data_IF_148808712901
#
_entry.id   IF_148808712901
#
_cell.length_a   1.000
_cell.length_b   1.000
_cell.length_c   1.000
_cell.angle_alpha   90.00
_cell.angle_beta   90.00
_cell.angle_gamma   90.00
#
_symmetry.space_group_name_H-M   'P 1'
#
loop_
_entity.id
_entity.type
_entity.pdbx_description
1 polymer ?
#
# COMPACT_ATOMS: atom_id res chain seq x y z
N UNK A 1 -52.87 -13.39 18.00
CA UNK A 1 -51.49 -14.03 18.43
C UNK A 1 -51.77 -15.02 19.22
N UNK A 2 -51.08 -16.16 18.33
CA UNK A 2 -51.35 -17.68 18.08
C UNK A 2 -50.19 -18.27 18.87
N UNK A 3 -50.70 -19.31 19.22
CA UNK A 3 -49.68 -20.50 20.02
C UNK A 3 -48.36 -20.88 19.95
N UNK A 4 -47.73 -19.86 18.67
CA UNK A 4 -46.05 -20.11 18.42
C UNK A 4 -45.44 -19.78 19.36
N UNK A 5 -45.38 -18.59 19.95
CA UNK A 5 -44.53 -17.59 20.61
C UNK A 5 -44.12 -18.26 21.74
N UNK A 6 -44.77 -19.21 22.64
CA UNK A 6 -44.51 -19.68 24.38
C UNK A 6 -43.44 -20.45 24.13
N UNK A 7 -42.85 -21.80 22.82
CA UNK A 7 -42.10 -22.60 22.76
C UNK A 7 -40.11 -21.72 23.14
N UNK A 8 -40.30 -20.67 22.57
CA UNK A 8 -38.84 -20.16 22.30
C UNK A 8 -38.77 -19.61 24.09
N UNK A 9 -38.70 -19.59 25.10
CA UNK A 9 -38.81 -18.90 26.05
C UNK A 9 -38.15 -19.88 27.53
N UNK A 10 -37.93 -21.45 27.04
CA UNK A 10 -37.17 -22.56 28.36
C UNK A 10 -36.15 -22.92 27.66
N UNK A 11 -35.58 -22.48 26.77
CA UNK A 11 -33.73 -22.97 26.51
C UNK A 11 -32.59 -21.68 26.89
N UNK A 12 -33.13 -20.75 27.73
CA UNK A 12 -32.16 -20.12 28.11
C UNK A 12 -31.33 -19.88 29.59
N UNK A 13 -32.17 -20.91 30.33
CA UNK A 13 -31.71 -20.69 32.29
C UNK A 13 -31.24 -21.57 32.23
N UNK A 14 -30.01 -22.37 31.67
CA UNK A 14 -29.30 -23.71 31.91
C UNK A 14 -27.70 -23.24 31.71
N UNK A 15 -27.77 -21.73 31.04
CA UNK A 15 -26.49 -21.43 30.24
C UNK A 15 -25.89 -20.60 31.60
N UNK A 16 -26.60 -19.85 32.91
CA UNK A 16 -25.99 -19.37 33.84
C UNK A 16 -25.27 -19.88 35.05
N UNK A 17 -25.29 -21.25 35.03
CA UNK A 17 -24.61 -21.91 36.12
C UNK A 17 -23.32 -22.65 35.93
N UNK A 18 -23.31 -22.41 34.44
CA UNK A 18 -21.53 -22.91 34.13
C UNK A 18 -20.81 -21.96 34.13
N UNK A 19 -20.89 -20.98 34.41
CA UNK A 19 -19.69 -20.15 34.51
C UNK A 19 -18.67 -19.70 35.75
N UNK A 20 -19.48 -20.03 36.78
CA UNK A 20 -19.03 -19.75 38.06
C UNK A 20 -17.60 -20.66 38.84
N UNK A 21 -18.37 -21.95 38.14
CA UNK A 21 -16.57 -23.17 38.25
C UNK A 21 -15.78 -23.12 37.61
N UNK A 22 -16.09 -22.16 36.46
CA UNK A 22 -14.39 -21.90 35.34
C UNK A 22 -13.71 -20.78 35.87
N UNK A 23 -14.53 -19.88 37.15
CA UNK A 23 -13.47 -18.68 37.89
C UNK A 23 -12.11 -19.75 38.71
N UNK A 24 -12.84 -20.39 39.38
CA UNK A 24 -11.74 -21.29 40.37
C UNK A 24 -10.56 -21.90 39.82
N UNK A 25 -10.72 -22.20 38.60
CA UNK A 25 -9.32 -22.99 37.94
C UNK A 25 -8.17 -21.88 37.40
N UNK A 26 -7.87 -20.56 38.01
CA UNK A 26 -7.45 -19.38 37.30
C UNK A 26 -5.93 -19.53 38.21
N UNK A 27 -5.53 -19.90 39.30
CA UNK A 27 -4.53 -19.52 40.29
C UNK A 27 -3.36 -20.85 39.61
N UNK A 28 -3.30 -21.55 39.03
CA UNK A 28 -1.91 -22.75 38.73
C UNK A 28 -1.89 -22.68 37.17
N UNK A 29 -1.27 -21.59 36.55
CA UNK A 29 -0.65 -21.65 35.58
C UNK A 29 0.62 -20.70 34.63
N UNK A 30 1.80 -21.11 35.89
CA UNK A 30 3.02 -19.52 35.80
C UNK A 30 3.50 -20.63 34.73
N UNK A 31 3.44 -22.00 33.79
CA UNK A 31 4.38 -22.37 32.59
C UNK A 31 3.40 -21.73 31.75
N UNK A 32 2.29 -21.58 31.02
CA UNK A 32 1.98 -20.85 29.92
C UNK A 32 2.13 -19.41 29.84
N UNK A 33 2.44 -18.81 30.58
CA UNK A 33 2.42 -17.43 30.65
C UNK A 33 4.15 -16.92 30.02
N UNK A 34 4.99 -18.26 30.48
CA UNK A 34 6.58 -18.46 30.03
C UNK A 34 6.51 -18.61 28.42
N UNK A 35 5.91 -19.68 28.07
CA UNK A 35 5.60 -19.96 26.87
C UNK A 35 5.08 -18.57 26.07
N UNK A 36 4.46 -17.76 26.11
CA UNK A 36 3.55 -16.77 25.66
C UNK A 36 4.79 -15.82 25.18
N UNK A 37 5.73 -15.61 26.65
CA UNK A 37 6.88 -14.72 26.57
C UNK A 37 7.92 -15.00 25.49
N UNK A 38 7.86 -16.30 25.54
CA UNK A 38 9.72 -16.90 24.76
C UNK A 38 9.13 -16.80 23.07
N UNK A 39 7.79 -16.67 22.72
CA UNK A 39 6.86 -17.08 21.63
C UNK A 39 6.90 -15.59 20.82
N UNK A 40 7.00 -14.18 21.73
CA UNK A 40 6.31 -13.20 21.28
C UNK A 40 7.73 -12.54 21.00
N UNK A 41 8.98 -12.86 21.99
CA UNK A 41 10.93 -12.58 21.80
C UNK A 41 11.02 -13.16 20.39
N UNK A 42 10.98 -14.29 19.89
CA UNK A 42 10.77 -15.05 19.24
C UNK A 42 10.39 -14.20 17.35
N UNK A 43 9.36 -13.51 17.82
CA UNK A 43 8.40 -13.16 16.56
C UNK A 43 9.73 -12.07 16.18
N UNK A 44 9.84 -11.24 17.42
CA UNK A 44 10.75 -9.94 17.23
C UNK A 44 11.92 -10.32 16.31
N UNK A 45 12.59 -11.05 17.13
CA UNK A 45 13.85 -11.49 15.90
C UNK A 45 13.52 -12.38 14.87
N UNK A 46 12.88 -12.30 14.34
CA UNK A 46 12.24 -13.30 13.33
C UNK A 46 12.09 -11.81 12.18
N UNK A 47 11.58 -10.53 12.58
CA UNK A 47 11.30 -9.37 11.94
C UNK A 47 12.31 -8.73 11.94
N UNK A 48 13.81 -8.84 12.68
CA UNK A 48 14.84 -7.75 12.42
C UNK A 48 15.45 -8.02 11.40
N UNK A 49 15.80 -7.39 10.45
CA UNK A 49 16.84 -7.22 8.83
C UNK A 49 18.34 -7.46 9.62
N UNK A 50 19.07 -8.23 9.02
CA UNK A 50 20.52 -8.63 9.65
C UNK A 50 21.28 -7.45 9.75
N UNK A 51 20.78 -6.06 9.43
CA UNK A 51 21.53 -4.79 9.23
C UNK A 51 21.15 -4.36 10.49
N UNK A 52 20.38 -4.44 11.45
CA UNK A 52 20.05 -3.20 12.43
C UNK A 52 20.16 -4.43 13.67
N UNK A 53 20.26 -5.16 14.09
CA UNK A 53 20.71 -6.14 14.80
C UNK A 53 21.92 -5.39 16.15
N UNK A 54 21.55 -4.17 17.08
CA UNK A 54 22.27 -3.44 17.54
C UNK A 54 22.53 -4.43 18.90
N UNK A 55 23.65 -4.36 19.71
CA UNK A 55 24.20 -5.07 20.58
C UNK A 55 23.07 -5.70 22.22
N UNK A 56 21.94 -4.70 21.97
CA UNK A 56 20.50 -5.29 22.47
C UNK A 56 19.99 -6.86 22.13
N UNK A 57 19.82 -7.11 20.79
CA UNK A 57 20.03 -8.11 20.25
C UNK A 57 20.60 -9.22 20.48
N UNK A 58 22.00 -9.15 20.64
CA UNK A 58 22.73 -10.24 21.40
C UNK A 58 22.31 -10.58 22.80
N UNK A 59 21.88 -9.91 23.56
CA UNK A 59 21.56 -9.60 25.14
C UNK A 59 20.42 -10.60 25.16
N UNK A 60 19.55 -10.31 24.01
CA UNK A 60 17.87 -10.81 23.67
C UNK A 60 18.05 -12.29 23.26
N UNK A 61 19.08 -12.36 22.25
CA UNK A 61 19.88 -14.04 22.10
C UNK A 61 20.09 -15.24 23.48
N UNK A 62 21.04 -13.97 24.07
CA UNK A 62 21.60 -14.82 25.47
C UNK A 62 20.51 -15.68 26.18
N UNK A 63 19.45 -14.70 26.54
CA UNK A 63 18.73 -14.67 27.54
C UNK A 63 17.85 -15.88 26.94
N UNK A 64 17.37 -16.02 25.69
CA UNK A 64 17.00 -16.94 25.01
C UNK A 64 17.92 -18.44 25.23
N UNK A 65 18.90 -18.60 24.84
CA UNK A 65 19.86 -19.57 24.90
C UNK A 65 19.40 -20.08 26.55
N UNK A 66 20.06 -19.10 27.56
CA UNK A 66 19.58 -19.64 28.95
C UNK A 66 19.05 -20.43 29.18
N UNK A 67 17.17 -19.31 28.73
CA UNK A 67 16.13 -20.27 28.92
C UNK A 67 15.70 -21.25 28.34
N UNK A 68 16.23 -21.57 27.08
CA UNK A 68 16.47 -22.93 26.73
C UNK A 68 16.63 -24.07 27.05
N UNK A 69 18.21 -23.48 27.63
CA UNK A 69 18.83 -24.74 28.83
C UNK A 69 17.92 -25.10 29.99
N UNK A 70 17.26 -24.47 30.39
CA UNK A 70 16.64 -24.94 31.66
C UNK A 70 15.51 -25.38 31.65
N UNK A 71 15.10 -25.43 29.80
CA UNK A 71 13.48 -26.18 29.96
C UNK A 71 13.99 -27.94 29.73
N UNK A 72 12.55 -28.35 30.42
CA UNK A 72 12.86 -29.96 30.34
C UNK A 72 12.52 -30.52 28.88
N UNK A 73 13.99 -31.37 28.70
CA UNK A 73 14.13 -31.97 27.52
C UNK A 73 12.91 -33.36 27.34
N UNK A 74 12.15 -33.70 28.13
CA UNK A 74 11.41 -34.54 28.28
C UNK A 74 9.93 -33.88 27.11
N UNK A 75 9.68 -32.82 26.63
CA UNK A 75 8.77 -32.24 25.74
C UNK A 75 9.06 -32.17 24.28
N UNK A 76 7.92 -32.31 23.61
CA UNK A 76 8.65 -32.48 22.04
C UNK A 76 8.54 -31.08 21.59
N UNK A 77 8.50 -30.18 22.72
CA UNK A 77 8.80 -28.28 22.30
C UNK A 77 10.10 -27.88 22.44
N UNK A 78 10.70 -29.48 23.59
CA UNK A 78 12.00 -28.58 23.96
C UNK A 78 12.78 -29.39 23.14
N UNK A 79 12.88 -30.22 22.32
CA UNK A 79 13.66 -30.36 21.26
C UNK A 79 13.87 -29.25 20.01
N UNK A 80 12.56 -28.67 19.72
CA UNK A 80 12.35 -27.82 18.92
C UNK A 80 13.02 -26.68 19.28
N UNK A 81 13.19 -26.33 20.60
CA UNK A 81 13.58 -25.26 20.97
C UNK A 81 15.01 -25.21 21.18
N UNK A 82 16.21 -26.26 21.44
CA UNK A 82 16.93 -27.02 21.49
C UNK A 82 17.36 -27.32 20.02
N UNK A 83 17.08 -27.33 18.56
CA UNK A 83 17.40 -26.77 17.47
C UNK A 83 17.06 -25.65 17.01
N UNK A 84 16.57 -24.98 17.37
CA UNK A 84 16.31 -23.53 17.34
C UNK A 84 17.81 -22.60 18.56
N UNK A 85 17.98 -23.46 19.11
CA UNK A 85 18.81 -22.32 20.07
C UNK A 85 20.66 -22.79 19.34
N UNK A 86 20.57 -24.07 19.11
CA UNK A 86 21.94 -24.22 18.24
C UNK A 86 22.43 -23.42 16.81
N UNK A 87 20.88 -22.90 16.21
CA UNK A 87 20.69 -22.36 14.68
C UNK A 87 20.93 -20.53 15.18
N UNK A 88 20.57 -20.14 16.46
CA UNK A 88 21.08 -19.34 16.76
C UNK A 88 22.56 -18.80 17.78
N UNK A 89 22.57 -19.46 18.11
CA UNK A 89 24.60 -19.61 18.19
C UNK A 89 25.14 -19.95 17.43
N UNK A 90 24.80 -20.68 16.26
CA UNK A 90 25.88 -20.29 14.88
C UNK A 90 25.75 -18.99 14.18
N UNK A 91 24.36 -18.54 14.26
CA UNK A 91 24.13 -16.92 13.81
C UNK A 91 25.53 -16.21 14.48
N UNK A 92 24.93 -16.18 15.94
CA UNK A 92 26.16 -15.15 17.03
C UNK A 92 27.76 -15.79 16.70
N UNK A 93 28.05 -16.37 16.23
CA UNK A 93 29.35 -16.70 16.16
C UNK A 93 29.93 -16.65 14.69
N UNK A 94 28.87 -16.31 13.89
CA UNK A 94 29.12 -15.91 12.61
C UNK A 94 29.51 -14.60 12.60
N UNK A 95 28.26 -13.79 13.35
CA UNK A 95 28.17 -12.02 13.38
C UNK A 95 29.73 -11.75 14.21
N UNK A 96 30.18 -12.34 15.71
CA UNK A 96 31.29 -12.43 16.15
C UNK A 96 32.16 -11.79 15.24
N UNK A 97 32.72 -12.97 14.49
CA UNK A 97 33.30 -13.13 13.59
C UNK A 97 33.48 -12.33 12.44
N UNK A 98 32.32 -11.20 12.36
CA UNK A 98 32.47 -10.48 11.00
C UNK A 98 32.51 -9.37 11.83
N UNK A 99 32.24 -9.16 13.02
CA UNK A 99 32.64 -7.83 13.33
C UNK A 99 34.33 -7.61 13.83
N UNK A 100 34.65 -8.71 14.34
CA UNK A 100 35.67 -8.82 14.65
C UNK A 100 36.65 -8.48 13.05
N UNK A 101 36.27 -9.40 11.87
CA UNK A 101 37.10 -9.10 10.88
C UNK A 101 37.11 -7.45 10.28
N UNK A 102 35.98 -6.93 10.46
CA UNK A 102 35.67 -5.36 10.42
C UNK A 102 36.46 -4.42 11.39
N UNK A 103 36.92 -5.01 12.54
CA UNK A 103 37.66 -4.38 13.79
C UNK A 103 39.14 -4.44 13.44
N UNK A 104 39.61 -5.59 12.82
CA UNK A 104 40.73 -6.01 12.32
C UNK A 104 41.40 -5.34 10.91
N UNK A 105 40.29 -4.46 10.24
CA UNK A 105 40.20 -4.77 9.08
C UNK A 105 40.88 -2.61 9.24
N UNK A 106 39.68 -2.55 10.11
CA UNK A 106 40.01 -0.64 10.35
C UNK A 106 41.52 -0.37 11.43
N UNK A 107 41.98 -1.04 12.06
CA UNK A 107 43.11 -0.98 12.52
C UNK A 107 44.58 -1.25 11.68
N UNK A 108 44.22 -1.33 10.45
CA UNK A 108 45.45 -1.72 9.38
C UNK A 108 45.52 -0.37 7.82
N UNK A 109 44.41 0.56 8.17
CA UNK A 109 44.45 1.31 6.98
C UNK A 109 45.48 2.81 7.62
N UNK A 110 46.60 2.91 6.98
CA UNK A 110 47.10 4.59 7.70
C UNK A 110 45.93 5.41 7.32
N UNK A 111 45.12 6.04 8.72
CA UNK A 111 44.02 6.69 8.59
C UNK A 111 44.59 8.24 7.83
N UNK A 112 45.86 8.31 7.52
CA UNK A 112 46.02 9.88 7.44
C UNK A 112 45.68 9.48 5.77
N UNK A 113 46.09 8.12 4.99
CA UNK A 113 45.93 8.00 2.99
C UNK A 113 44.88 8.21 2.78
N UNK A 114 43.81 6.93 3.71
CA UNK A 114 42.59 7.18 3.70
C UNK A 114 41.89 8.16 3.72
N UNK A 115 42.00 9.17 4.38
CA UNK A 115 41.14 10.20 4.90
C UNK A 115 41.71 11.25 3.69
N UNK A 116 43.09 11.27 2.92
CA UNK A 116 43.24 12.07 1.95
C UNK A 116 43.03 11.63 0.84
N UNK A 117 42.78 10.00 0.56
CA UNK A 117 41.92 9.61 -0.77
C UNK A 117 40.51 9.69 -0.82
N UNK A 118 39.99 9.36 0.07
CA UNK A 118 38.35 9.66 0.47
C UNK A 118 38.02 11.34 0.53
N UNK A 119 38.81 12.02 1.02
CA UNK A 119 38.76 13.92 0.60
C UNK A 119 38.54 13.73 -0.65
N UNK A 120 40.01 13.80 -1.29
CA UNK A 120 39.70 13.95 -2.98
C UNK A 120 38.98 13.31 -3.78
N UNK A 121 38.33 12.29 -3.25
CA UNK A 121 37.01 11.08 -4.60
C UNK A 121 35.60 12.14 -3.47
N UNK A 122 35.55 12.67 -2.28
CA UNK A 122 34.73 13.41 -1.77
C UNK A 122 34.38 14.88 -2.88
N UNK A 123 35.45 15.20 -3.00
CA UNK A 123 35.48 16.67 -3.59
C UNK A 123 35.48 16.57 -5.13
N UNK A 124 35.96 15.57 -5.93
CA UNK A 124 35.61 14.73 -6.95
C UNK A 124 34.15 14.90 -7.37
N UNK A 125 33.52 14.45 -6.38
CA UNK A 125 32.12 13.81 -6.78
C UNK A 125 30.77 14.99 -6.25
N UNK A 126 31.22 15.98 -5.11
CA UNK A 126 30.19 17.12 -5.38
C UNK A 126 30.68 17.86 -6.11
N UNK A 127 31.45 18.05 -6.90
CA UNK A 127 32.06 19.22 -7.70
C UNK A 127 31.11 18.90 -9.12
N UNK A 128 30.13 17.75 -9.16
CA UNK A 128 29.70 17.57 -10.25
C UNK A 128 27.90 17.36 -10.39
N UNK A 129 27.35 17.77 -9.04
CA UNK A 129 26.26 17.23 -8.92
C UNK A 129 25.47 18.86 -8.35
N UNK A 130 26.58 19.86 -7.92
CA UNK A 130 25.61 21.09 -7.45
C UNK A 130 25.94 22.65 -8.21
N UNK A 131 26.05 22.85 -8.66
CA UNK A 131 26.86 24.35 -10.08
C UNK A 131 26.48 25.59 -8.55
N UNK A 132 26.57 25.40 -7.62
CA UNK A 132 26.41 26.23 -6.53
C UNK A 132 27.53 25.85 -5.46
N UNK A 133 28.49 24.84 -5.74
CA UNK A 133 29.32 24.43 -5.17
C UNK A 133 31.09 25.04 -5.19
N UNK A 134 30.92 26.03 -6.11
CA UNK A 134 32.04 26.40 -6.88
C UNK A 134 32.65 27.41 -5.84
N UNK A 135 31.61 28.60 -5.43
CA UNK A 135 31.40 29.38 -4.41
C UNK A 135 31.87 28.95 -3.37
N UNK A 136 31.11 28.04 -2.52
CA UNK A 136 31.56 27.23 -1.20
C UNK A 136 32.82 27.08 -0.74
N UNK A 137 33.33 26.39 -2.10
CA UNK A 137 34.71 25.99 -1.96
C UNK A 137 35.40 26.50 -2.35
N UNK A 138 35.82 27.73 -2.98
CA UNK A 138 36.41 29.45 -3.44
C UNK A 138 36.66 29.58 -1.50
N UNK A 139 35.66 29.77 -1.07
CA UNK A 139 35.70 29.87 0.47
C UNK A 139 36.25 29.21 1.65
N UNK A 140 36.30 28.46 1.18
CA UNK A 140 36.92 26.82 2.14
C UNK A 140 38.41 26.89 2.04
N UNK A 141 38.99 26.92 0.70
CA UNK A 141 40.23 26.90 0.04
C UNK A 141 40.95 28.14 0.60
N UNK A 142 40.24 29.55 0.45
CA UNK A 142 40.34 30.96 1.46
C UNK A 142 40.89 30.06 2.53
N UNK A 143 39.89 30.04 3.30
CA UNK A 143 40.14 30.04 5.11
C UNK A 143 41.26 28.96 5.00
N UNK A 144 41.36 27.93 4.69
CA UNK A 144 41.63 26.58 5.15
C UNK A 144 43.61 27.45 5.25
N UNK A 145 44.10 27.75 3.71
CA UNK A 145 45.27 27.86 3.24
C UNK A 145 45.76 29.65 4.72
N UNK A 146 44.76 30.09 4.91
CA UNK A 146 45.02 31.36 5.33
C UNK A 146 45.61 31.32 6.84
N UNK A 147 44.81 29.75 7.75
CA UNK A 147 45.28 29.21 9.14
C UNK A 147 46.59 28.43 8.82
N UNK A 148 46.69 27.87 7.94
CA UNK A 148 47.76 27.05 7.57
C UNK A 148 48.94 27.72 7.38
N UNK A 149 49.01 28.83 6.95
CA UNK A 149 50.53 29.82 6.55
C UNK A 149 50.83 30.70 7.91
N UNK A 150 49.93 30.90 8.65
CA UNK A 150 49.86 31.14 10.14
C UNK A 150 50.85 30.53 11.19
N UNK A 151 50.72 29.33 11.01
CA UNK A 151 51.52 28.77 11.86
C UNK A 151 53.39 28.16 11.98
N UNK A 152 53.81 29.07 12.62
CA UNK A 152 55.09 29.01 12.92
C UNK A 152 55.80 27.70 13.47
N UNK A 153 57.39 27.39 12.48
CA UNK A 153 57.69 25.90 13.30
C UNK A 153 58.27 25.80 14.73
N UNK A 154 57.27 24.83 15.32
CA UNK A 154 57.58 24.80 16.98
C UNK A 154 56.71 24.33 17.62
N UNK A 155 57.01 22.80 17.28
CA UNK A 155 57.49 21.55 18.73
C UNK A 155 55.79 21.70 19.46
N UNK A 156 55.16 20.68 18.90
CA UNK A 156 54.06 19.52 20.06
C UNK A 156 52.71 20.53 20.13
N UNK A 157 51.77 20.71 19.73
CA UNK A 157 50.23 21.22 19.45
C UNK A 157 49.41 20.64 18.68
N UNK A 158 49.43 19.74 17.47
CA UNK A 158 48.99 19.32 16.52
C UNK A 158 47.80 18.16 17.05
N UNK A 159 47.34 17.63 18.25
CA UNK A 159 46.45 16.29 18.23
C UNK A 159 44.86 17.16 18.76
N UNK A 160 45.20 18.85 19.37
CA UNK A 160 43.79 19.11 19.64
C UNK A 160 43.05 19.75 18.17
N UNK A 161 43.80 19.93 17.04
CA UNK A 161 42.90 20.45 16.24
C UNK A 161 42.45 19.52 15.36
N UNK A 162 43.50 18.18 15.26
CA UNK A 162 42.56 17.49 14.47
C UNK A 162 41.13 16.58 15.22
N UNK A 163 40.93 17.14 16.48
CA UNK A 163 39.79 16.28 16.47
C UNK A 163 38.64 17.30 16.04
N UNK A 164 38.82 18.87 16.44
CA UNK A 164 37.93 19.97 16.01
C UNK A 164 37.50 19.91 14.70
N UNK A 165 38.32 19.51 13.80
CA UNK A 165 38.33 19.17 12.18
C UNK A 165 37.17 17.55 11.88
N UNK A 166 37.65 17.03 12.49
CA UNK A 166 36.74 15.89 12.56
C UNK A 166 34.84 15.87 12.93
N UNK A 167 35.17 16.81 13.80
CA UNK A 167 33.69 17.19 14.49
C UNK A 167 32.78 17.73 13.69
N UNK A 168 33.91 19.09 12.91
CA UNK A 168 32.93 20.37 11.99
C UNK A 168 33.04 19.39 10.78
N UNK A 169 33.95 18.41 9.88
CA UNK A 169 33.31 17.26 9.00
C UNK A 169 32.38 17.02 9.21
N UNK A 170 32.28 15.96 10.63
CA UNK A 170 30.77 15.24 11.02
C UNK A 170 29.67 15.90 10.97
N UNK A 171 29.68 16.91 10.92
CA UNK A 171 28.17 18.49 11.11
C UNK A 171 28.05 18.78 10.20
N UNK A 172 29.16 19.10 9.00
CA UNK A 172 28.68 19.28 8.08
C UNK A 172 28.32 18.27 7.40
N UNK A 173 28.38 17.13 7.50
CA UNK A 173 28.05 15.90 6.60
C UNK A 173 26.76 15.62 7.12
N UNK A 174 26.01 15.77 8.38
CA UNK A 174 24.86 15.43 8.73
C UNK A 174 24.03 17.02 7.93
N UNK A 175 24.75 17.87 7.93
CA UNK A 175 23.87 19.07 7.28
C UNK A 175 23.65 18.62 5.35
N UNK A 176 24.84 18.03 5.13
CA UNK A 176 24.63 17.78 3.83
C UNK A 176 23.70 16.63 3.30
N UNK A 177 23.56 15.86 4.53
CA UNK A 177 22.43 14.81 4.40
C UNK A 177 21.22 15.23 4.56
N UNK A 178 21.11 16.01 5.57
CA UNK A 178 19.91 16.86 5.64
C UNK A 178 19.37 17.34 4.88
N UNK A 179 19.92 18.30 3.85
CA UNK A 179 19.28 18.99 2.69
C UNK A 179 18.98 18.45 1.83
N UNK A 180 19.97 16.89 1.25
CA UNK A 180 19.68 16.50 -0.06
C UNK A 180 18.13 15.15 0.80
N UNK A 181 18.25 14.98 2.22
CA UNK A 181 16.58 14.60 2.35
C UNK A 181 15.82 14.98 2.00
N UNK A 182 16.05 16.43 2.48
CA UNK A 182 14.84 17.23 2.40
C UNK A 182 14.47 17.29 0.70
N UNK A 183 15.47 18.17 -0.02
CA UNK A 183 14.96 18.02 -1.56
C UNK A 183 14.47 16.45 -1.90
N UNK A 184 14.87 15.27 -1.42
CA UNK A 184 14.07 14.20 -1.75
C UNK A 184 12.67 14.15 -1.55
N UNK A 185 12.53 14.71 -0.45
CA UNK A 185 11.03 15.31 0.38
C UNK A 185 10.20 16.24 -0.58
N UNK A 186 10.37 16.95 -0.54
CA UNK A 186 9.81 18.12 -1.86
C UNK A 186 9.81 17.65 -3.26
N UNK A 187 10.55 16.98 -3.76
CA UNK A 187 10.41 16.24 -5.18
C UNK A 187 9.24 15.21 -4.93
N UNK A 188 9.48 14.11 -3.68
CA UNK A 188 8.41 13.29 -3.49
C UNK A 188 6.81 13.93 -3.12
N UNK A 189 6.98 15.06 -2.63
CA UNK A 189 5.54 15.54 -2.51
C UNK A 189 4.84 16.25 -3.15
N UNK A 190 5.88 16.58 -4.73
CA UNK A 190 5.43 16.98 -5.78
C UNK A 190 4.69 16.10 -6.67
N UNK A 191 5.54 15.12 -6.66
CA UNK A 191 5.11 13.73 -7.53
C UNK A 191 3.92 13.06 -6.80
N UNK A 192 3.60 13.11 -5.67
CA UNK A 192 2.32 12.81 -5.02
C UNK A 192 1.25 14.12 -5.17
N UNK A 193 1.64 15.14 -5.43
CA UNK A 193 0.43 16.26 -5.48
C UNK A 193 0.68 15.70 -6.52
N UNK A 194 1.21 15.92 -7.80
CA UNK A 194 0.59 15.76 -9.27
C UNK A 194 0.03 14.61 -9.41
N UNK A 195 0.10 13.53 -9.16
CA UNK A 195 -0.20 12.08 -9.26
C UNK A 195 -1.59 12.15 -8.94
N UNK A 196 -2.28 12.83 -7.29
CA UNK A 196 -3.22 12.96 -6.55
C UNK A 196 -4.10 13.85 -7.55
N UNK A 197 -3.66 15.24 -8.21
CA UNK A 197 -4.55 15.81 -9.26
C UNK A 197 -4.58 14.87 -10.59
N UNK A 198 -3.95 14.49 -11.00
CA UNK A 198 -4.18 13.67 -12.02
C UNK A 198 -5.80 12.92 -11.98
N UNK A 199 -5.67 12.34 -10.74
CA UNK A 199 -6.58 11.15 -10.34
C UNK A 199 -7.92 12.10 -10.52
N UNK A 200 -7.73 12.97 -9.34
CA UNK A 200 -9.04 13.73 -9.19
C UNK A 200 -9.71 14.41 -10.44
N UNK A 201 -8.99 14.47 -11.74
CA UNK A 201 -9.12 15.25 -12.86
C UNK A 201 -9.78 14.42 -13.46
N UNK A 202 -9.05 12.86 -13.80
CA UNK A 202 -9.84 11.78 -14.26
C UNK A 202 -11.12 11.14 -14.26
N UNK A 203 -11.45 11.43 -12.36
CA UNK A 203 -12.83 10.99 -11.99
C UNK A 203 -13.53 12.23 -12.21
N UNK A 204 -13.46 13.75 -12.22
CA UNK A 204 -14.12 14.25 -12.32
C UNK A 204 -14.45 14.26 -14.52
N UNK A 205 -13.69 14.14 -15.18
CA UNK A 205 -14.07 14.28 -16.69
C UNK A 205 -14.73 12.44 -16.64
N UNK A 206 -14.43 11.29 -16.18
CA UNK A 206 -15.62 10.17 -16.19
C UNK A 206 -16.54 10.46 -15.98
N UNK A 207 -16.83 11.42 -14.72
CA UNK A 207 -18.34 11.14 -14.04
C UNK A 207 -19.19 12.60 -15.05
N UNK A 208 -18.30 13.62 -15.22
CA UNK A 208 -19.02 14.51 -16.63
C UNK A 208 -19.20 13.61 -18.01
N UNK A 209 -18.75 13.02 -18.26
CA UNK A 209 -18.92 11.47 -19.73
C UNK A 209 -19.81 11.13 -19.30
N UNK A 210 -19.76 10.12 -17.98
CA UNK A 210 -21.28 9.13 -17.70
C UNK A 210 -22.17 10.10 -17.81
N UNK A 211 -22.18 11.32 -17.14
CA UNK A 211 -23.16 12.10 -16.86
C UNK A 211 -24.11 12.93 -18.56
N UNK A 212 -22.75 13.07 -19.57
CA UNK A 212 -23.57 13.50 -20.74
C UNK A 212 -23.68 11.96 -21.55
N UNK A 213 -23.54 10.59 -21.48
CA UNK A 213 -23.90 9.48 -21.88
C UNK A 213 -25.75 9.17 -20.73
N UNK A 214 -25.60 9.46 -19.72
CA UNK A 214 -26.81 9.15 -19.43
C UNK A 214 -27.71 10.17 -20.09
N UNK A 215 -27.73 11.34 -20.45
CA UNK A 215 -28.11 13.04 -20.82
C UNK A 215 -28.98 12.64 -22.03
N UNK A 216 -28.24 12.13 -22.58
CA UNK A 216 -27.64 11.17 -24.62
C UNK A 216 -29.21 10.06 -24.82
N UNK A 217 -29.10 9.52 -23.86
CA UNK A 217 -30.06 8.19 -23.36
C UNK A 217 -31.81 8.77 -22.98
N UNK A 218 -31.45 9.26 -22.23
CA UNK A 218 -32.92 9.93 -22.11
C UNK A 218 -33.04 10.84 -23.17
N UNK A 219 -32.63 12.05 -24.28
CA UNK A 219 -32.83 12.47 -25.09
C UNK A 219 -33.48 11.08 -26.08
N UNK A 220 -32.96 10.47 -26.53
CA UNK A 220 -33.60 9.16 -27.23
C UNK A 220 -34.64 8.65 -27.07
N UNK A 221 -34.80 8.68 -25.84
CA UNK A 221 -36.11 8.12 -25.42
C UNK A 221 -37.50 9.14 -25.26
N UNK A 222 -37.13 10.37 -25.35
CA UNK A 222 -38.12 11.44 -25.43
C UNK A 222 -38.14 11.64 -26.94
N UNK A 223 -36.77 11.74 -27.83
CA UNK A 223 -37.28 11.82 -29.16
C UNK A 223 -37.97 11.08 -29.90
N UNK A 224 -38.56 9.27 -28.86
CA UNK A 224 -39.46 8.46 -29.89
C UNK A 224 -40.87 8.91 -29.63
N UNK A 225 -41.05 9.83 -28.80
CA UNK A 225 -42.44 10.24 -29.31
C UNK A 225 -42.89 11.50 -30.02
N UNK A 226 -43.82 11.32 -31.16
CA UNK A 226 -44.05 11.53 -32.18
C UNK A 226 -44.27 12.58 -32.17
N UNK A 227 -43.29 14.31 -32.42
CA UNK A 227 -43.49 15.18 -33.10
C UNK A 227 -43.18 15.53 -33.56
N UNK A 228 -43.72 15.86 -34.70
CA UNK A 228 -43.82 16.17 -36.22
C UNK A 228 -42.31 15.66 -37.17
N UNK A 229 -42.85 15.31 -38.30
CA UNK A 229 -42.53 13.75 -39.25
C UNK A 229 -41.32 13.37 -40.08
N UNK A 230 -40.37 14.81 -40.11
CA UNK A 230 -39.34 14.40 -40.90
C UNK A 230 -37.71 14.92 -40.22
N UNK A 231 -37.88 15.96 -39.49
CA UNK A 231 -36.52 16.87 -39.44
C UNK A 231 -35.73 16.12 -38.44
N UNK A 232 -36.90 15.33 -37.38
CA UNK A 232 -36.14 14.18 -36.61
C UNK A 232 -35.22 13.26 -36.33
N UNK A 233 -35.46 12.33 -37.63
CA UNK A 233 -35.11 11.21 -37.70
C UNK A 233 -33.53 10.99 -38.39
N UNK A 234 -33.01 11.87 -38.95
CA UNK A 234 -31.40 12.25 -39.29
C UNK A 234 -31.02 12.66 -38.12
N UNK A 235 -31.31 13.67 -37.70
CA UNK A 235 -30.92 13.75 -36.68
C UNK A 235 -30.73 12.73 -35.34
N UNK A 236 -31.44 12.56 -34.91
CA UNK A 236 -31.70 11.18 -34.07
C UNK A 236 -30.63 10.08 -34.41
N UNK A 237 -30.26 9.83 -35.70
CA UNK A 237 -29.71 8.88 -36.58
C UNK A 237 -27.91 9.36 -36.19
N UNK A 238 -28.01 10.32 -36.25
CA UNK A 238 -26.47 10.78 -36.19
C UNK A 238 -26.30 10.81 -34.79
N UNK A 239 -27.31 11.40 -33.95
CA UNK A 239 -27.09 11.39 -32.02
C UNK A 239 -26.81 10.12 -31.99
N UNK A 240 -27.19 9.07 -32.25
CA UNK A 240 -27.05 7.66 -31.79
C UNK A 240 -25.87 6.76 -32.37
N UNK A 241 -25.41 7.05 -33.64
CA UNK A 241 -24.12 6.83 -33.87
C UNK A 241 -22.71 7.55 -33.41
N UNK A 242 -23.18 8.48 -32.77
CA UNK A 242 -21.74 9.69 -32.65
C UNK A 242 -22.30 8.86 -31.07
N UNK A 243 -23.39 8.66 -30.29
CA UNK A 243 -23.18 8.07 -29.02
C UNK A 243 -22.33 6.45 -28.68
N UNK A 244 -22.93 5.73 -30.14
CA UNK A 244 -22.11 4.40 -29.97
C UNK A 244 -21.08 4.58 -30.25
N UNK A 245 -20.50 5.49 -31.22
CA UNK A 245 -18.84 5.46 -31.32
C UNK A 245 -17.84 6.36 -30.49
N UNK A 246 -18.89 7.24 -29.51
CA UNK A 246 -18.32 7.20 -28.60
C UNK A 246 -18.13 6.45 -27.40
N UNK A 247 -18.57 5.41 -27.28
CA UNK A 247 -18.87 4.44 -26.45
C UNK A 247 -18.23 3.23 -26.61
N UNK A 248 -17.66 2.96 -27.99
CA UNK A 248 -16.94 2.13 -28.73
C UNK A 248 -15.38 2.53 -27.62
N UNK A 249 -15.23 3.78 -28.51
CA UNK A 249 -13.81 4.68 -28.43
C UNK A 249 -13.70 4.53 -26.98
N UNK A 250 -14.18 4.64 -26.27
CA UNK A 250 -13.98 4.79 -24.09
C UNK A 250 -13.77 3.64 -24.01
N UNK A 251 -14.78 2.28 -24.41
CA UNK A 251 -14.40 0.73 -24.04
C UNK A 251 -12.67 0.72 -24.53
N UNK A 252 -12.98 0.98 -26.13
CA UNK A 252 -11.43 0.38 -26.28
C UNK A 252 -10.35 0.92 -26.02
N UNK A 253 -9.94 2.63 -25.26
CA UNK A 253 -9.22 2.99 -24.63
C UNK A 253 -8.41 2.71 -23.39
N UNK A 254 -9.97 2.08 -22.64
CA UNK A 254 -10.12 1.04 -21.63
C UNK A 254 -9.43 -0.05 -21.63
N UNK A 255 -10.33 -0.89 -22.33
CA UNK A 255 -9.67 -1.95 -23.12
C UNK A 255 -7.72 -1.99 -23.58
N UNK A 256 -7.49 -1.03 -24.10
CA UNK A 256 -6.41 -0.63 -24.39
C UNK A 256 -5.43 -0.86 -22.81
N UNK A 257 -5.75 0.17 -22.17
CA UNK A 257 -5.19 0.68 -20.91
C UNK A 257 -5.48 -0.88 -19.65
N UNK A 258 -6.38 -1.44 -19.98
CA UNK A 258 -6.18 -2.84 -19.15
C UNK A 258 -5.21 -3.91 -19.24
N UNK A 259 -5.18 -3.99 -21.22
CA UNK A 259 -4.49 -5.29 -21.72
C UNK A 259 -2.72 -4.40 -21.01
N UNK A 260 -2.79 -3.34 -21.58
CA UNK A 260 -1.07 -2.79 -21.34
C UNK A 260 -0.55 -3.44 -19.51
N UNK A 261 -1.98 -3.14 -18.89
CA UNK A 261 -1.90 -3.05 -17.31
C UNK A 261 -1.28 -4.79 -17.03
N UNK A 262 -1.95 -5.36 -17.92
CA UNK A 262 -1.93 -7.02 -17.72
C UNK A 262 -0.51 -7.55 -18.50
N UNK A 263 0.03 -7.07 -19.36
CA UNK A 263 0.82 -7.46 -20.11
C UNK A 263 2.17 -6.54 -19.34
N UNK A 264 1.79 -5.57 -18.60
CA UNK A 264 3.39 -5.47 -17.52
C UNK A 264 3.08 -6.05 -16.83
N UNK A 265 2.06 -6.64 -16.13
CA UNK A 265 1.87 -7.41 -14.82
C UNK A 265 2.58 -9.11 -14.62
N UNK A 266 1.91 -9.35 -16.26
CA UNK A 266 2.88 -10.64 -16.26
C UNK A 266 4.12 -10.47 -16.87
N UNK A 267 4.79 -9.37 -17.89
CA UNK A 267 6.50 -9.08 -17.68
C UNK A 267 6.91 -8.99 -16.63
N UNK A 268 6.47 -8.10 -15.49
CA UNK A 268 6.75 -8.43 -14.28
C UNK A 268 7.08 -9.54 -13.51
N UNK A 269 5.84 -10.37 -13.58
CA UNK A 269 5.56 -11.66 -12.77
C UNK A 269 6.95 -12.63 -13.55
N UNK A 270 7.33 -12.73 -14.50
CA UNK A 270 7.80 -13.24 -15.18
C UNK A 270 9.44 -12.97 -15.12
N UNK A 271 10.04 -12.08 -15.12
CA UNK A 271 11.23 -11.23 -14.58
C UNK A 271 11.54 -11.66 -13.12
N UNK A 272 10.45 -11.79 -12.19
CA UNK A 272 10.82 -11.78 -10.39
C UNK A 272 11.27 -13.00 -10.15
N UNK A 273 13.01 -13.38 -10.22
CA UNK A 273 13.24 -14.55 -9.48
C UNK A 273 13.92 -14.24 -8.06
N UNK A 274 14.13 -12.41 -7.74
CA UNK A 274 14.85 -11.85 -6.57
C UNK A 274 13.46 -11.09 -6.33
N UNK A 275 12.72 -11.51 -5.40
CA UNK A 275 11.79 -10.88 -4.37
C UNK A 275 12.46 -9.75 -3.11
N UNK A 276 12.41 -8.46 -4.02
CA UNK A 276 12.34 -7.40 -3.16
C UNK A 276 11.10 -6.71 -2.74
N UNK A 277 10.95 -6.34 -1.07
CA UNK A 277 9.94 -6.32 -0.31
C UNK A 277 9.44 -4.95 -0.96
N UNK A 278 9.85 -4.22 -1.76
CA UNK A 278 9.69 -2.91 -2.52
C UNK A 278 8.57 -3.47 -3.68
N UNK A 279 9.26 -4.79 -4.30
CA UNK A 279 7.72 -5.19 -5.38
C UNK A 279 6.73 -5.56 -5.11
N UNK A 280 6.18 -5.98 -3.86
CA UNK A 280 5.64 -6.62 -3.61
C UNK A 280 4.48 -6.07 -3.20
N UNK A 281 4.53 -4.50 -2.77
CA UNK A 281 3.61 -3.62 -2.51
C UNK A 281 3.45 -2.89 -4.03
N UNK A 282 4.02 -2.55 -4.93
CA UNK A 282 3.70 -2.66 -6.02
C UNK A 282 3.30 -3.53 -6.93
N UNK A 283 3.28 -4.64 -6.74
CA UNK A 283 2.34 -6.00 -7.08
C UNK A 283 0.92 -5.99 -6.63
N UNK A 284 0.97 -5.53 -5.17
CA UNK A 284 -0.58 -5.62 -4.11
C UNK A 284 -1.86 -4.49 -5.11
N UNK A 285 -0.83 -3.29 -5.29
CA UNK A 285 -1.44 -1.89 -5.85
C UNK A 285 -2.25 -2.51 -7.30
N UNK A 286 -1.09 -3.10 -7.90
CA UNK A 286 -1.26 -3.53 -9.45
C UNK A 286 -2.77 -4.52 -9.83
N UNK A 287 -2.78 -5.31 -8.90
CA UNK A 287 -3.70 -6.34 -8.58
C UNK A 287 -5.02 -5.61 -7.80
N UNK A 288 -5.02 -4.69 -7.49
CA UNK A 288 -6.29 -4.16 -6.82
C UNK A 288 -7.24 -3.00 -7.46
N UNK A 289 -5.68 -2.33 -8.35
CA UNK A 289 -6.46 -1.57 -10.30
C UNK A 289 -7.07 -2.70 -10.68
N UNK A 290 -6.46 -4.02 -11.11
CA UNK A 290 -7.37 -4.83 -12.19
C UNK A 290 -8.36 -5.32 -11.67
N UNK A 291 -8.66 -5.34 -10.12
CA UNK A 291 -10.04 -6.02 -9.43
C UNK A 291 -10.68 -4.93 -9.44
N UNK A 292 -10.31 -3.52 -9.64
CA UNK A 292 -11.15 -2.31 -9.01
C UNK A 292 -12.05 -2.44 -10.80
N UNK A 293 -10.96 -2.23 -11.93
CA UNK A 293 -11.36 -1.80 -13.12
C UNK A 293 -12.55 -3.23 -14.03
N UNK A 294 -12.45 -4.23 -13.66
CA UNK A 294 -12.72 -5.71 -14.21
C UNK A 294 -14.44 -5.80 -14.22
N UNK A 295 -15.44 -5.43 -12.97
CA UNK A 295 -16.63 -5.16 -12.99
C UNK A 295 -17.34 -4.41 -14.11
N UNK A 296 -16.96 -3.04 -13.33
CA UNK A 296 -17.56 -2.09 -14.67
C UNK A 296 -17.02 -2.12 -16.23
N UNK A 297 -15.88 -2.43 -16.65
CA UNK A 297 -15.52 -3.01 -17.78
C UNK A 297 -16.41 -4.07 -18.36
N UNK A 298 -17.07 -4.74 -17.57
CA UNK A 298 -18.33 -6.12 -18.27
C UNK A 298 -19.12 -5.37 -18.50
N UNK A 299 -20.00 -4.20 -17.51
CA UNK A 299 -21.40 -3.51 -17.78
C UNK A 299 -20.99 -2.35 -18.99
N UNK A 300 -19.80 -1.90 -19.20
CA UNK A 300 -19.89 -0.91 -20.66
C UNK A 300 -19.83 -1.93 -21.88
N UNK A 301 -19.15 -3.13 -21.52
CA UNK A 301 -19.35 -4.29 -22.58
C UNK A 301 -20.66 -4.61 -23.11
N UNK A 302 -21.48 -4.62 -22.38
CA UNK A 302 -22.71 -4.79 -22.75
C UNK A 302 -23.75 -3.55 -23.28
N UNK A 303 -23.42 -2.58 -22.44
CA UNK A 303 -23.43 -0.69 -22.71
C UNK A 303 -23.61 -0.63 -24.15
N UNK A 304 -22.45 -1.01 -24.61
CA UNK A 304 -21.99 -1.28 -25.84
C UNK A 304 -22.84 -1.97 -27.06
N UNK A 305 -22.51 -2.91 -26.83
CA UNK A 305 -24.06 -3.74 -27.43
C UNK A 305 -24.99 -3.54 -27.59
N UNK A 306 -25.80 -2.93 -26.32
CA UNK A 306 -26.96 -2.36 -26.46
C UNK A 306 -27.21 -1.16 -27.51
N UNK A 307 -26.13 -0.43 -27.15
CA UNK A 307 -25.56 0.87 -27.98
C UNK A 307 -25.94 0.62 -29.53
N UNK A 308 -25.19 -0.29 -29.97
CA UNK A 308 -24.73 -0.75 -31.58
C UNK A 308 -26.00 -0.97 -31.73
N UNK A 309 -26.85 -2.11 -31.01
CA UNK A 309 -28.30 -2.33 -31.76
C UNK A 309 -29.30 -1.16 -32.22
N UNK A 310 -29.41 -0.43 -30.93
CA UNK A 310 -29.62 0.70 -31.31
C UNK A 310 -29.65 1.41 -32.61
N UNK A 311 -28.23 1.96 -32.52
CA UNK A 311 -27.88 2.45 -33.92
C UNK A 311 -28.23 1.67 -35.25
N UNK A 312 -28.21 0.72 -35.26
CA UNK A 312 -28.23 -0.52 -36.32
C UNK A 312 -29.80 -0.59 -36.36
N UNK A 313 -30.88 -0.94 -35.36
CA UNK A 313 -32.22 -0.62 -36.02
C UNK A 313 -32.74 0.98 -36.35
N UNK A 314 -32.05 1.41 -35.97
CA UNK A 314 -32.22 2.89 -36.96
C UNK A 314 -31.97 3.21 -38.35
N UNK A 315 -31.22 2.24 -38.54
CA UNK A 315 -30.13 2.23 -40.14
C UNK A 315 -31.02 1.47 -40.58
N UNK A 316 -31.27 0.05 -40.27
CA UNK A 316 -31.62 -1.00 -41.30
C UNK A 316 -33.41 -0.58 -42.16
N UNK A 317 -33.12 -1.34 -43.42
CA UNK A 317 -34.53 -1.24 -43.81
C UNK A 317 -35.79 -2.14 -43.48
N UNK A 318 -36.87 -1.79 -43.89
CA UNK A 318 -38.34 -2.33 -42.55
C UNK A 318 -38.30 -4.03 -42.60
N UNK A 319 -37.64 -4.50 -43.95
CA UNK A 319 -37.55 -6.12 -44.20
C UNK A 319 -36.92 -6.37 -42.89
N UNK A 320 -35.72 -6.44 -42.96
CA UNK A 320 -34.40 -6.85 -42.21
C UNK A 320 -34.34 -6.67 -40.82
N UNK A 321 -35.65 -5.37 -40.58
CA UNK A 321 -35.62 -4.83 -39.22
C UNK A 321 -36.62 -5.69 -38.20
N UNK A 322 -37.59 -6.85 -38.91
CA UNK A 322 -38.29 -7.14 -38.02
C UNK A 322 -37.48 -8.33 -36.88
N UNK A 323 -36.13 -9.09 -37.92
CA UNK A 323 -35.31 -9.65 -37.14
C UNK A 323 -34.61 -9.68 -35.74
N UNK A 324 -33.60 -8.41 -36.63
CA UNK A 324 -32.85 -7.58 -35.44
C UNK A 324 -33.48 -7.39 -34.25
N UNK A 325 -34.76 -6.29 -34.81
CA UNK A 325 -35.50 -5.60 -33.39
C UNK A 325 -35.96 -6.73 -32.42
N UNK A 326 -36.40 -8.19 -32.75
CA UNK A 326 -36.71 -9.18 -32.18
C UNK A 326 -35.15 -9.86 -31.58
N UNK A 327 -34.10 -9.62 -31.88
CA UNK A 327 -32.88 -10.53 -31.16
C UNK A 327 -32.19 -8.73 -30.72
N UNK A 328 -32.55 -7.35 -30.88
CA UNK A 328 -32.12 -6.52 -30.15
C UNK A 328 -32.51 -5.95 -28.81
N UNK A 329 -33.78 -6.18 -29.05
CA UNK A 329 -34.79 -5.64 -28.29
C UNK A 329 -34.36 -6.27 -26.40
N UNK A 330 -33.77 -7.10 -26.65
CA UNK A 330 -33.52 -7.57 -24.94
C UNK A 330 -32.07 -7.08 -25.07
N UNK A 331 -31.36 -6.86 -25.51
CA UNK A 331 -30.37 -6.58 -25.65
C UNK A 331 -30.38 -5.33 -24.56
N UNK A 332 -30.67 -4.39 -25.82
CA UNK A 332 -31.69 -2.90 -25.97
C UNK A 332 -31.73 -2.93 -23.82
N UNK A 333 -32.65 -3.38 -23.61
CA UNK A 333 -33.37 -3.52 -22.17
C UNK A 333 -32.52 -3.94 -21.77
N UNK A 334 -31.56 -5.47 -21.38
CA UNK A 334 -30.35 -5.36 -20.45
C UNK A 334 -29.41 -4.62 -20.06
N UNK A 335 -28.96 -3.94 -21.16
CA UNK A 335 -28.48 -2.99 -21.49
C UNK A 335 -28.60 -1.47 -20.62
N UNK A 336 -29.55 -0.93 -20.84
CA UNK A 336 -30.40 0.23 -19.72
C UNK A 336 -31.03 -0.22 -18.57
N UNK A 337 -31.11 -1.39 -18.40
CA UNK A 337 -31.08 -2.06 -16.76
C UNK A 337 -30.04 -2.08 -16.15
N UNK A 338 -28.89 -2.48 -16.53
CA UNK A 338 -27.50 -2.24 -16.01
C UNK A 338 -26.89 -1.00 -15.70
N UNK A 339 -27.28 -0.01 -16.34
CA UNK A 339 -26.73 1.58 -16.11
C UNK A 339 -26.74 1.52 -14.46
N UNK A 340 -27.41 1.20 -13.65
CA UNK A 340 -27.72 1.48 -12.29
C UNK A 340 -27.24 0.43 -11.36
N UNK A 341 -26.82 -0.85 -11.98
CA UNK A 341 -26.08 -1.69 -11.39
C UNK A 341 -24.68 -1.47 -11.27
N UNK A 342 -24.26 -0.47 -12.87
CA UNK A 342 -22.87 -0.29 -13.06
C UNK A 342 -22.97 0.15 -12.26
N UNK A 343 -23.29 1.85 -11.49
CA UNK A 343 -22.63 2.92 -10.72
C UNK A 343 -22.52 2.32 -9.27
N UNK A 344 -23.88 1.44 -8.99
CA UNK A 344 -23.48 0.96 -7.66
C UNK A 344 -22.31 -0.19 -7.68
N UNK A 345 -21.80 -0.89 -8.67
CA UNK A 345 -20.77 -1.74 -8.99
C UNK A 345 -19.62 -0.97 -8.18
N UNK A 346 -19.32 -0.10 -9.62
CA UNK A 346 -18.26 1.21 -9.79
C UNK A 346 -17.85 1.31 -8.05
N UNK A 347 -18.85 2.15 -7.62
CA UNK A 347 -19.02 2.31 -6.01
C UNK A 347 -18.31 1.34 -5.33
N UNK A 348 -18.49 0.47 -5.28
CA UNK A 348 -18.47 -0.66 -4.06
C UNK A 348 -17.12 -1.12 -4.71
N UNK A 349 -16.17 -1.27 -5.74
CA UNK A 349 -15.48 -2.00 -6.07
C UNK A 349 -14.05 -1.05 -6.00
N UNK A 350 -14.50 0.37 -6.32
CA UNK A 350 -13.78 1.55 -5.22
C UNK A 350 -13.48 1.51 -3.78
N UNK A 351 -14.49 0.91 -3.25
CA UNK A 351 -14.63 0.80 -1.96
C UNK A 351 -13.57 -0.46 -1.46
N UNK A 352 -13.64 -1.65 -2.10
CA UNK A 352 -13.01 -2.76 -1.97
C UNK A 352 -11.81 -3.01 -2.37
N UNK A 353 -11.02 -1.75 -3.16
CA UNK A 353 -10.09 -2.01 -4.36
C UNK A 353 -8.68 -1.42 -3.20
N UNK A 354 -9.04 -0.47 -2.86
CA UNK A 354 -8.00 0.87 -2.35
C UNK A 354 -8.41 0.52 -0.95
N UNK A 355 -6.98 -0.02 -0.29
CA UNK A 355 -6.55 -0.15 1.46
C UNK A 355 -6.98 0.87 2.18
N UNK A 356 -7.37 2.36 1.91
CA UNK A 356 -7.20 3.68 2.45
C UNK A 356 -8.80 3.05 2.41
N UNK A 357 -9.62 3.15 1.40
CA UNK A 357 -11.23 3.16 1.91
C UNK A 357 -11.68 2.37 3.27
N UNK A 358 -11.16 0.44 2.42
CA UNK A 358 -11.15 -0.67 3.50
C UNK A 358 -11.10 -0.17 5.06
N UNK A 359 -9.89 0.66 5.34
CA UNK A 359 -9.45 1.27 6.75
C UNK A 359 -10.40 2.02 7.54
N UNK A 360 -10.80 3.00 6.69
CA UNK A 360 -11.86 4.04 6.77
C UNK A 360 -13.22 3.36 7.38
N UNK A 361 -13.51 2.90 6.33
CA UNK A 361 -15.04 1.75 6.81
C UNK A 361 -14.86 0.75 7.90
N UNK A 362 -14.01 0.05 7.95
CA UNK A 362 -13.64 -1.29 9.57
C UNK A 362 -13.39 0.01 10.50
N UNK A 363 -13.12 1.36 10.55
CA UNK A 363 -12.63 2.26 11.22
C UNK A 363 -14.20 2.59 11.79
N UNK A 364 -15.28 2.75 11.30
CA UNK A 364 -16.44 3.46 10.51
C UNK A 364 -17.44 2.24 11.52
N UNK A 365 -17.40 0.93 10.85
CA UNK A 365 -17.61 -0.25 11.31
C UNK A 365 -17.67 -0.52 13.11
N UNK A 366 -16.13 -0.52 13.32
CA UNK A 366 -15.52 -1.02 14.80
C UNK A 366 -16.61 0.15 15.50
N UNK A 367 -16.21 1.58 15.18
CA UNK A 367 -16.83 2.41 16.35
C UNK A 367 -18.66 2.63 16.27
N UNK A 368 -19.45 2.04 15.57
CA UNK A 368 -20.74 1.52 15.63
C UNK A 368 -20.86 0.58 16.30
N UNK A 369 -20.19 -0.75 16.37
CA UNK A 369 -20.23 -1.67 17.06
C UNK A 369 -19.84 -1.30 18.60
N UNK A 370 -18.80 -0.04 18.62
CA UNK A 370 -18.39 -0.13 19.96
C UNK A 370 -19.74 0.86 20.54
N UNK A 371 -20.38 1.75 19.80
CA UNK A 371 -21.59 2.58 20.13
C UNK A 371 -22.88 1.22 20.87
N UNK A 372 -22.68 0.35 19.77
CA UNK A 372 -24.25 -0.35 19.87
C UNK A 372 -23.65 -1.19 21.56
N UNK A 373 -22.48 -1.22 21.85
CA UNK A 373 -22.11 -2.28 22.90
C UNK A 373 -22.44 -1.30 23.97
N UNK A 374 -21.99 0.09 23.74
CA UNK A 374 -22.42 0.86 25.21
C UNK A 374 -23.58 1.23 25.21
N UNK A 375 -24.74 1.66 24.07
CA UNK A 375 -26.26 1.62 24.89
C UNK A 375 -26.87 0.34 25.50
N UNK A 376 -26.39 -0.83 24.75
CA UNK A 376 -26.79 -1.97 25.62
C UNK A 376 -26.45 -2.15 26.95
N UNK A 377 -24.88 -2.00 27.57
CA UNK A 377 -24.37 -1.49 28.59
C UNK A 377 -24.87 -0.85 29.38
N UNK A 378 -25.78 0.31 29.31
CA UNK A 378 -26.58 1.58 29.29
C UNK A 378 -27.72 0.67 29.76
N UNK A 379 -28.51 0.17 28.77
CA UNK A 379 -29.68 -0.39 29.03
C UNK A 379 -29.62 -1.44 30.19
N UNK A 380 -29.11 -2.18 29.95
CA UNK A 380 -28.56 -3.05 31.17
C UNK A 380 -28.72 -2.62 32.41
N UNK A 381 -28.22 -1.36 32.75
CA UNK A 381 -28.02 -1.26 34.23
C UNK A 381 -29.25 -0.16 34.13
N UNK A 382 -30.08 0.57 33.58
CA UNK A 382 -31.38 1.15 33.90
C UNK A 382 -32.52 -0.15 34.15
N UNK A 383 -32.40 -1.45 33.75
CA UNK A 383 -33.49 -2.41 34.20
C UNK A 383 -32.96 -3.31 35.51
N UNK A 384 -31.87 -2.93 35.91
CA UNK A 384 -31.32 -3.61 37.37
C UNK A 384 -31.76 -2.70 38.44
N UNK A 385 -31.81 -1.59 38.51
CA UNK A 385 -32.32 -0.36 39.65
C UNK A 385 -33.57 -0.22 39.20
#
# INVERSE_FOLDING_TARGET
MTEEDSLMLLDFEEDVFADEEAEARKEEKPSEVRDEEIARKLNILKSLEPRQISRRSLEMIEDIEQSAMMADLQNANGQQLLLLAEQLRINRETMEATIKRTEERDKHLPIRDYLLAEAVKLAGSLGKTCPRTSECFKSFKIEYFSRAQATRPGGRRLVNDEFSILTYLKQRRQSATSCQTEQRIQTLRLVIATKATAISYAFIVSQALSWLLAAGSTVENFSLYPLDDDFDRTALCIHTWARAATQLTLFAVMGLLYLLTIVRLTMYACRTQIYSSGQQSRWLILRSVLIYCTPPNVFIAVGVAGSYCSAVILTLIPVDRMFFVSTCTPVKHVAEQLITPRLFVTSLSALFAFADYRKAITSMFSEIVRRKKKLFFVTARTVSS
#
